data_IF_716013617348
#
_entry.id   IF_716013617348
#
_cell.length_a   1.000
_cell.length_b   1.000
_cell.length_c   1.000
_cell.angle_alpha   90.00
_cell.angle_beta   90.00
_cell.angle_gamma   90.00
#
_symmetry.space_group_name_H-M   'P 1'
#
loop_
_entity.id
_entity.type
_entity.pdbx_description
1 polymer ?
#
# COMPACT_ATOMS: atom_id res chain seq x y z
N UNK A 1 19.33 1.02 20.09
CA UNK A 1 19.15 -0.74 20.48
C UNK A 1 20.21 -1.06 19.41
N UNK A 2 20.18 -2.40 19.78
CA UNK A 2 21.08 -3.04 18.74
C UNK A 2 20.44 -3.83 17.50
N UNK A 3 21.55 -3.67 16.30
CA UNK A 3 21.28 -4.17 15.54
C UNK A 3 20.57 -5.61 14.88
N UNK A 4 19.80 -5.81 14.80
CA UNK A 4 19.58 -7.49 14.17
C UNK A 4 19.90 -7.84 13.00
N UNK A 5 20.81 -8.77 12.44
CA UNK A 5 21.39 -8.83 11.67
C UNK A 5 20.49 -10.06 10.34
N UNK A 6 19.99 -10.64 11.13
CA UNK A 6 19.31 -12.14 10.98
C UNK A 6 18.18 -12.17 10.87
N UNK A 7 17.11 -13.55 10.13
CA UNK A 7 16.24 -13.82 10.47
C UNK A 7 16.23 -14.77 12.24
N UNK A 8 17.49 -15.24 12.53
CA UNK A 8 16.99 -16.05 13.44
C UNK A 8 17.61 -15.31 14.58
N UNK A 9 18.48 -14.35 14.65
CA UNK A 9 18.40 -13.31 15.45
C UNK A 9 17.20 -13.22 16.04
N UNK A 10 16.10 -12.32 15.01
CA UNK A 10 14.96 -11.38 14.87
C UNK A 10 14.04 -12.80 15.85
N UNK A 11 13.76 -14.07 15.56
CA UNK A 11 13.11 -15.41 16.10
C UNK A 11 13.70 -15.46 17.78
N UNK A 12 14.57 -15.07 18.29
CA UNK A 12 15.74 -15.22 19.08
C UNK A 12 14.17 -14.53 20.56
N UNK A 13 13.39 -13.32 20.04
CA UNK A 13 12.63 -12.75 21.03
C UNK A 13 11.04 -12.51 20.48
N UNK A 14 10.35 -13.23 20.49
CA UNK A 14 8.96 -13.80 20.18
C UNK A 14 8.50 -12.30 20.05
N UNK A 15 8.08 -11.27 20.80
CA UNK A 15 7.72 -9.87 20.79
C UNK A 15 8.39 -9.36 19.76
N UNK A 16 9.23 -9.25 19.71
CA UNK A 16 10.16 -8.30 18.47
C UNK A 16 9.72 -9.16 16.79
N UNK A 17 9.96 -10.63 16.77
CA UNK A 17 9.51 -11.38 15.66
C UNK A 17 7.94 -11.03 15.33
N UNK A 18 6.96 -10.90 16.17
CA UNK A 18 5.76 -10.93 16.05
C UNK A 18 5.28 -9.18 15.72
N UNK A 19 6.51 -8.74 16.16
CA UNK A 19 5.93 -7.06 15.62
C UNK A 19 6.81 -6.86 14.28
N UNK A 20 7.64 -7.50 13.65
CA UNK A 20 8.50 -7.24 12.81
C UNK A 20 7.53 -8.32 11.41
N UNK A 21 7.04 -9.36 11.88
CA UNK A 21 5.93 -10.13 10.76
C UNK A 21 5.17 -9.37 10.67
N UNK A 22 4.58 -8.53 11.71
CA UNK A 22 2.96 -7.86 11.30
C UNK A 22 3.69 -6.52 10.65
N UNK A 23 4.71 -5.82 10.87
CA UNK A 23 4.80 -4.72 9.87
C UNK A 23 5.06 -5.26 8.63
N UNK A 24 5.69 -6.30 8.53
CA UNK A 24 6.64 -6.21 7.16
C UNK A 24 5.15 -7.37 6.30
N UNK A 25 4.25 -7.38 6.88
CA UNK A 25 2.65 -7.90 6.09
C UNK A 25 2.18 -6.99 5.69
N UNK A 26 2.27 -5.71 6.77
CA UNK A 26 0.93 -4.13 6.13
C UNK A 26 1.76 -3.86 4.76
N UNK A 27 3.28 -3.92 4.76
CA UNK A 27 4.38 -3.42 3.74
C UNK A 27 3.93 -4.39 2.59
N UNK A 28 4.13 -5.72 2.54
CA UNK A 28 3.54 -6.59 1.27
C UNK A 28 2.33 -6.65 1.07
N UNK A 29 1.29 -6.48 1.84
CA UNK A 29 0.02 -6.77 1.52
C UNK A 29 -0.88 -4.89 0.97
N UNK A 30 0.13 -4.23 1.30
CA UNK A 30 -0.35 -2.52 0.68
C UNK A 30 -0.22 -2.82 -0.45
N UNK A 31 1.47 -3.17 -0.79
CA UNK A 31 1.90 -3.06 -2.26
C UNK A 31 1.00 -3.67 -3.37
N UNK A 32 0.91 -5.22 -2.56
CA UNK A 32 0.17 -6.24 -3.27
C UNK A 32 -1.36 -5.87 -3.98
N UNK A 33 -1.64 -5.18 -3.25
CA UNK A 33 -3.67 -5.21 -3.44
C UNK A 33 -3.63 -3.44 -4.65
N UNK A 34 -2.24 -2.31 -4.39
CA UNK A 34 -2.32 -1.52 -4.78
C UNK A 34 -1.55 -1.72 -5.92
N UNK A 35 -0.75 -2.95 -6.52
CA UNK A 35 -0.64 -2.82 -7.20
C UNK A 35 -1.32 -4.01 -8.37
N UNK A 36 -2.27 -4.77 -8.16
CA UNK A 36 -3.15 -5.22 -8.25
C UNK A 36 -4.94 -4.17 -9.22
N UNK A 37 -4.90 -3.26 -8.29
CA UNK A 37 -5.58 -2.27 -8.38
C UNK A 37 -5.24 -1.13 -9.25
N UNK A 38 -3.72 -1.29 -9.70
CA UNK A 38 -3.04 -0.78 -10.75
C UNK A 38 -3.00 -1.53 -11.87
N UNK A 39 -3.25 -2.83 -11.86
CA UNK A 39 -3.16 -3.77 -13.00
C UNK A 39 -4.66 -3.78 -14.31
N UNK A 40 -5.68 -3.61 -12.96
CA UNK A 40 -7.10 -3.16 -14.02
C UNK A 40 -6.66 -2.36 -14.56
N UNK A 41 -6.18 -1.26 -14.84
CA UNK A 41 -6.09 0.12 -15.75
C UNK A 41 -4.93 -0.33 -16.92
N UNK A 42 -4.44 -1.18 -17.47
CA UNK A 42 -3.64 -1.61 -18.77
C UNK A 42 -4.55 -1.83 -19.76
N UNK A 43 -4.29 -0.63 -20.26
CA UNK A 43 -4.94 0.05 -21.94
C UNK A 43 -6.02 0.79 -21.65
N UNK A 44 -6.47 1.15 -20.50
CA UNK A 44 -7.36 1.62 -20.11
C UNK A 44 -7.40 2.79 -19.61
N UNK A 45 -5.85 3.41 -19.27
CA UNK A 45 -5.77 4.73 -18.95
C UNK A 45 -5.79 5.83 -19.66
N UNK A 46 -5.75 6.92 -19.19
CA UNK A 46 -6.38 8.02 -20.34
C UNK A 46 -5.63 8.71 -21.39
N UNK A 47 -4.18 8.45 -21.45
CA UNK A 47 -3.53 7.99 -22.61
C UNK A 47 -2.38 7.60 -22.82
N UNK A 48 -1.87 7.42 -23.51
CA UNK A 48 -1.12 5.72 -23.97
C UNK A 48 0.70 6.26 -23.06
N UNK A 49 0.99 7.18 -22.95
CA UNK A 49 2.31 7.72 -21.92
C UNK A 49 1.89 7.11 -20.81
N UNK A 50 0.23 7.50 -20.46
CA UNK A 50 -0.05 6.67 -19.13
C UNK A 50 0.11 5.39 -18.94
N UNK A 51 -0.86 4.62 -20.06
CA UNK A 51 -0.55 3.71 -19.79
C UNK A 51 0.99 2.34 -19.55
N UNK A 52 1.37 3.22 -20.24
CA UNK A 52 3.14 2.87 -19.96
C UNK A 52 3.37 3.38 -18.74
N UNK A 53 3.16 4.83 -18.30
CA UNK A 53 3.84 4.80 -16.72
C UNK A 53 3.50 4.18 -15.62
N UNK A 54 2.03 3.90 -15.60
CA UNK A 54 1.32 3.22 -14.81
C UNK A 54 1.29 1.96 -14.53
N UNK A 55 1.91 1.14 -15.54
CA UNK A 55 1.94 -0.36 -15.55
C UNK A 55 3.32 -0.07 -15.35
N UNK A 56 4.78 0.59 -15.44
CA UNK A 56 5.82 0.39 -14.67
C UNK A 56 5.38 0.56 -13.31
N UNK A 57 5.32 1.94 -13.05
CA UNK A 57 5.13 2.19 -11.47
C UNK A 57 3.76 0.70 -10.85
N UNK A 58 3.18 0.09 -11.55
CA UNK A 58 2.04 -0.94 -11.15
C UNK A 58 3.70 -2.49 -11.18
N UNK A 59 4.49 -2.12 -11.72
CA UNK A 59 5.46 -3.69 -11.78
C UNK A 59 6.20 -3.29 -10.77
N UNK A 60 6.34 -2.11 -10.70
CA UNK A 60 7.46 -2.06 -9.67
C UNK A 60 7.28 -2.25 -7.83
N UNK A 61 5.76 -1.87 -8.37
CA UNK A 61 5.06 -1.94 -6.60
C UNK A 61 4.23 -3.58 -6.45
N UNK A 62 4.66 -4.08 -7.46
CA UNK A 62 4.29 -5.62 -7.50
C UNK A 62 5.69 -6.49 -7.25
N UNK A 63 6.68 -5.98 -7.57
CA UNK A 63 8.09 -6.35 -7.22
C UNK A 63 8.18 -5.88 -5.31
N UNK A 64 8.14 -4.75 -5.68
CA UNK A 64 7.85 -4.30 -3.68
C UNK A 64 7.27 -5.80 -2.78
N UNK A 65 6.03 -5.99 -3.04
CA UNK A 65 5.31 -6.46 -2.38
C UNK A 65 5.86 -8.22 -2.33
N UNK A 66 6.62 -8.55 -3.11
CA UNK A 66 7.39 -9.64 -3.42
C UNK A 66 8.33 -9.56 -2.45
N UNK A 67 9.74 -8.54 -2.86
CA UNK A 67 10.51 -8.44 -1.57
C UNK A 67 10.11 -8.49 0.05
N UNK A 68 8.95 -8.22 0.27
CA UNK A 68 8.15 -8.41 1.48
C UNK A 68 7.93 -9.19 1.58
N UNK A 69 7.13 -10.27 0.93
CA UNK A 69 6.80 -11.29 0.79
C UNK A 69 8.30 -12.54 1.35
N UNK A 70 9.54 -12.20 0.65
CA UNK A 70 10.52 -13.14 0.62
C UNK A 70 11.73 -13.29 1.84
N UNK A 71 11.09 -11.51 2.60
CA UNK A 71 11.30 -11.17 4.06
C UNK A 71 10.66 -11.93 4.89
N UNK A 72 9.37 -12.17 4.66
CA UNK A 72 8.71 -13.06 5.88
C UNK A 72 8.69 -14.27 5.53
N UNK A 73 9.43 -15.10 4.17
CA UNK A 73 9.86 -16.77 4.03
C UNK A 73 11.09 -16.59 4.88
N UNK A 74 11.25 -15.64 4.89
CA UNK A 74 13.11 -15.76 5.75
C UNK A 74 12.63 -16.17 7.45
N UNK A 75 12.05 -15.11 7.38
CA UNK A 75 11.06 -15.11 9.02
C UNK A 75 10.24 -16.31 9.47
N UNK A 76 9.94 -16.99 8.76
CA UNK A 76 9.78 -18.50 8.88
C UNK A 76 8.03 -18.75 8.79
N UNK A 77 7.36 -17.46 7.88
CA UNK A 77 5.94 -17.57 8.07
C UNK A 77 5.09 -17.72 6.74
N UNK A 78 6.20 -19.17 5.37
CA UNK A 78 6.15 -19.82 4.83
C UNK A 78 6.21 -19.59 3.41
N UNK A 79 6.70 -20.07 2.02
CA UNK A 79 7.00 -19.77 1.13
C UNK A 79 5.80 -18.32 0.48
N UNK A 80 6.77 -17.25 -0.21
CA UNK A 80 6.13 -16.30 -0.41
C UNK A 80 5.18 -16.51 -1.68
N UNK A 81 4.70 -17.40 -2.13
CA UNK A 81 3.98 -17.20 -3.47
C UNK A 81 2.50 -17.61 -2.68
N UNK A 82 2.86 -18.55 -1.70
CA UNK A 82 1.33 -19.31 -0.53
C UNK A 82 1.09 -17.82 -0.03
N UNK A 83 2.16 -17.31 0.50
CA UNK A 83 1.61 -15.79 1.43
C UNK A 83 1.07 -14.81 1.07
N UNK A 84 1.49 -14.75 -0.69
CA UNK A 84 0.56 -13.60 -1.71
C UNK A 84 -0.53 -14.15 -2.18
N UNK A 85 -0.99 -15.66 -2.31
CA UNK A 85 -2.42 -16.58 -2.88
C UNK A 85 -3.00 -17.30 -2.04
N UNK A 86 -2.56 -17.61 -1.14
CA UNK A 86 -3.55 -18.98 -0.20
C UNK A 86 -3.87 -17.92 1.23
N UNK A 87 -3.71 -16.67 1.53
CA UNK A 87 -4.29 -16.08 2.66
C UNK A 87 -4.96 -15.33 2.27
N UNK A 88 -6.60 -15.48 3.25
CA UNK A 88 -7.87 -14.96 3.28
C UNK A 88 -8.02 -13.40 3.85
N UNK A 89 -9.26 -12.76 3.33
CA UNK A 89 -8.84 -11.33 3.43
C UNK A 89 -8.38 -11.17 5.00
N UNK A 90 -9.16 -12.21 6.04
CA UNK A 90 -9.19 -11.42 7.44
C UNK A 90 -7.51 -11.64 8.02
N UNK A 91 -6.51 -12.53 7.15
CA UNK A 91 -5.26 -12.89 7.54
C UNK A 91 -4.81 -11.91 6.51
N UNK A 92 -5.15 -10.57 5.50
CA UNK A 92 -4.49 -9.82 5.33
C UNK A 92 -4.55 -8.55 6.12
N UNK A 93 -3.29 -7.52 5.81
CA UNK A 93 -3.19 -6.38 6.51
C UNK A 93 -3.02 -5.17 6.07
N UNK A 94 -3.40 -5.28 4.76
CA UNK A 94 -3.69 -3.77 3.88
C UNK A 94 -4.34 -2.68 4.26
N UNK A 95 -4.52 -1.73 3.94
CA UNK A 95 -5.74 -0.60 4.64
C UNK A 95 -6.53 -0.72 3.18
N UNK A 96 -7.83 -0.13 4.27
CA UNK A 96 -9.36 -1.03 3.49
C UNK A 96 -9.47 0.22 2.31
N UNK A 97 -8.88 1.31 2.20
CA UNK A 97 -9.06 2.48 1.53
C UNK A 97 -8.19 2.05 -0.15
N UNK A 98 -7.35 0.64 0.25
CA UNK A 98 -6.56 0.34 -1.05
C UNK A 98 -7.08 -0.29 -1.74
N UNK A 99 -8.33 -1.48 -1.46
CA UNK A 99 -8.94 -2.16 -1.47
C UNK A 99 -10.41 -2.14 -3.00
N UNK A 100 -10.58 -0.66 -2.88
CA UNK A 100 -11.80 -0.38 -3.08
C UNK A 100 -11.10 0.16 -4.94
N UNK A 101 -12.38 -0.56 -5.80
CA UNK A 101 -12.42 -1.05 -7.28
C UNK A 101 -12.37 0.73 -8.00
N UNK A 102 -11.62 0.68 -8.74
CA UNK A 102 -11.52 1.44 -9.67
C UNK A 102 -12.31 2.45 -10.06
N UNK A 103 -13.78 1.42 -10.69
CA UNK A 103 -15.36 2.24 -10.42
C UNK A 103 -16.10 0.79 -11.02
N UNK A 104 -17.20 0.83 -11.58
CA UNK A 104 -17.65 -0.20 -11.69
C UNK A 104 -17.75 -0.53 -13.02
N UNK A 105 -18.67 -1.56 -13.63
CA UNK A 105 -17.31 -2.79 -14.51
C UNK A 105 -16.20 -3.71 -14.34
N UNK A 106 -15.88 -4.59 -14.80
CA UNK A 106 -14.84 -5.20 -15.10
C UNK A 106 -13.92 -5.01 -15.92
N UNK A 107 -12.60 -5.44 -16.33
CA UNK A 107 -11.55 -5.04 -17.43
C UNK A 107 -12.88 -6.31 -18.46
N UNK A 108 -13.52 -7.30 -18.43
CA UNK A 108 -13.58 -8.44 -19.32
C UNK A 108 -15.06 -7.39 -19.22
N UNK A 109 -16.08 -6.68 -18.71
CA UNK A 109 -17.07 -6.41 -18.65
C UNK A 109 -17.36 -4.99 -18.53
N UNK A 110 -17.06 -3.94 -19.51
CA UNK A 110 -17.55 -2.77 -19.55
C UNK A 110 -17.13 -1.78 -18.42
N UNK A 111 -15.32 -1.43 -18.42
CA UNK A 111 -14.85 -0.77 -17.09
C UNK A 111 -15.30 0.63 -17.14
N UNK A 112 -16.33 1.07 -16.48
CA UNK A 112 -16.42 2.33 -15.74
C UNK A 112 -15.27 3.18 -14.45
N UNK A 113 -14.21 3.10 -14.64
CA UNK A 113 -13.32 3.75 -13.95
C UNK A 113 -13.02 5.01 -13.94
N UNK A 114 -12.68 5.46 -12.72
CA UNK A 114 -12.26 6.79 -11.74
C UNK A 114 -11.05 7.00 -12.32
N UNK A 115 -10.75 8.11 -13.04
CA UNK A 115 -9.15 8.32 -13.24
C UNK A 115 -9.06 9.25 -11.57
N UNK A 116 -10.07 10.29 -11.22
CA UNK A 116 -9.49 10.95 -10.04
C UNK A 116 -9.14 9.84 -8.66
N UNK A 117 -10.31 8.87 -8.62
CA UNK A 117 -10.23 8.08 -7.54
C UNK A 117 -8.59 7.35 -7.73
N UNK A 118 -8.33 7.06 -9.25
CA UNK A 118 -6.48 6.26 -9.08
C UNK A 118 -5.93 7.28 -8.57
N UNK A 119 -5.85 8.42 -9.18
CA UNK A 119 -4.91 10.03 -9.07
C UNK A 119 -4.94 9.80 -7.25
N UNK A 120 -5.93 10.12 -6.78
CA UNK A 120 -5.69 10.41 -5.27
C UNK A 120 -5.66 9.25 -4.20
N UNK A 121 -5.81 7.92 -4.72
CA UNK A 121 -5.33 6.71 -4.10
C UNK A 121 -3.94 6.72 -3.65
N UNK A 122 -3.56 6.79 -5.58
CA UNK A 122 -1.92 6.40 -5.42
C UNK A 122 -1.10 7.50 -4.80
N UNK A 123 -1.98 9.11 -5.00
CA UNK A 123 -0.83 10.10 -4.31
C UNK A 123 -0.89 9.81 -2.85
N UNK A 124 -2.10 9.43 -1.96
CA UNK A 124 -2.28 9.29 -0.61
C UNK A 124 -0.99 8.19 -0.45
N UNK A 125 -1.30 6.94 -1.04
CA UNK A 125 -0.33 5.54 -0.59
C UNK A 125 1.18 5.99 -0.89
N UNK A 126 1.30 6.59 -2.16
CA UNK A 126 2.68 7.06 -2.19
C UNK A 126 3.21 8.10 -1.67
N UNK A 127 3.01 9.05 -1.20
CA UNK A 127 3.36 9.84 0.07
C UNK A 127 3.29 8.88 1.49
N UNK A 128 2.47 7.82 2.04
CA UNK A 128 2.36 7.66 3.28
C UNK A 128 3.88 6.32 3.05
N UNK A 129 3.91 5.59 1.73
CA UNK A 129 4.97 4.77 1.53
C UNK A 129 6.23 5.57 2.06
N UNK A 130 6.82 6.71 1.16
CA UNK A 130 7.61 7.52 1.47
C UNK A 130 8.34 7.53 2.81
N UNK A 131 6.82 7.85 3.56
CA UNK A 131 7.83 8.72 5.22
C UNK A 131 7.83 7.04 5.61
N UNK A 132 7.21 6.25 5.40
CA UNK A 132 7.23 4.51 6.13
C UNK A 132 8.22 3.53 5.51
N UNK A 133 8.87 4.10 4.54
CA UNK A 133 9.98 3.20 3.86
C UNK A 133 11.06 4.29 4.94
N UNK A 134 10.96 5.60 4.54
CA UNK A 134 12.15 6.55 5.13
C UNK A 134 12.29 5.86 6.54
N UNK A 135 11.44 5.98 7.68
CA UNK A 135 11.51 4.97 8.90
C UNK A 135 12.26 3.90 8.56
N UNK A 136 11.34 3.07 7.86
CA UNK A 136 11.68 1.85 8.19
C UNK A 136 13.31 1.22 7.59
N UNK A 137 13.61 2.57 6.18
CA UNK A 137 15.23 2.37 6.67
C UNK A 137 15.97 2.71 7.62
N UNK A 138 15.18 2.82 8.35
CA UNK A 138 16.57 2.89 9.98
C UNK A 138 15.83 1.67 11.12
N UNK A 139 15.05 0.82 10.79
CA UNK A 139 15.08 0.06 11.00
C UNK A 139 15.85 -0.83 12.25
N UNK A 140 15.47 -1.31 13.27
CA UNK A 140 16.19 -2.36 13.83
C UNK A 140 16.78 -3.31 13.08
N UNK A 141 15.82 -3.65 12.49
CA UNK A 141 16.15 -5.02 11.66
C UNK A 141 16.69 -4.92 10.04
N UNK A 142 18.26 -5.34 10.05
CA UNK A 142 18.82 -4.73 8.46
C UNK A 142 18.22 -5.20 7.08
N UNK A 143 17.70 -6.19 7.47
CA UNK A 143 17.22 -7.06 6.18
C UNK A 143 16.01 -6.24 5.92
N UNK A 144 15.39 -5.55 6.78
CA UNK A 144 13.72 -4.69 6.07
C UNK A 144 14.81 -3.41 6.21
N UNK A 145 15.43 -2.40 6.62
CA UNK A 145 15.94 -1.52 6.20
C UNK A 145 16.92 -1.14 4.62
N UNK A 146 17.69 -2.42 4.75
CA UNK A 146 18.11 -2.35 3.32
C UNK A 146 16.76 -2.82 2.26
N UNK A 147 16.09 -3.68 2.61
CA UNK A 147 15.34 -3.27 1.65
C UNK A 147 14.10 -2.01 1.26
N UNK A 148 13.91 -1.15 2.60
CA UNK A 148 13.41 0.08 2.45
C UNK A 148 14.45 0.66 1.41
N UNK A 149 15.89 0.69 1.99
CA UNK A 149 16.50 1.54 1.09
C UNK A 149 16.56 1.57 -0.17
N UNK A 150 16.52 0.53 -0.47
CA UNK A 150 16.81 0.11 -2.07
C UNK A 150 15.04 0.28 -3.10
N UNK A 151 14.04 0.42 -2.19
CA UNK A 151 12.67 0.80 -2.98
C UNK A 151 12.64 1.94 -2.85
N UNK A 152 12.92 2.88 -1.74
CA UNK A 152 13.03 4.36 -1.91
C UNK A 152 13.60 4.90 -3.44
N UNK A 153 14.78 4.36 -3.96
CA UNK A 153 15.23 5.13 -5.39
C UNK A 153 14.62 4.87 -6.19
N UNK A 154 13.02 4.18 -6.46
CA UNK A 154 12.16 3.55 -6.94
C UNK A 154 11.02 4.67 -7.04
N UNK A 155 10.54 4.57 -5.50
CA UNK A 155 9.92 5.59 -4.76
C UNK A 155 9.66 6.99 -5.04
N UNK A 156 10.49 7.24 -5.19
CA UNK A 156 10.74 8.56 -5.42
C UNK A 156 10.10 9.21 -6.70
N UNK A 157 10.70 8.45 -7.96
CA UNK A 157 9.84 8.41 -9.17
C UNK A 157 8.51 8.03 -9.16
N UNK A 158 7.66 7.29 -8.13
CA UNK A 158 6.23 6.83 -8.08
C UNK A 158 5.66 8.18 -7.64
N UNK A 159 6.24 9.03 -6.37
CA UNK A 159 5.48 10.25 -5.94
C UNK A 159 5.31 11.01 -6.88
N UNK A 160 6.70 11.62 -7.61
CA UNK A 160 6.85 12.57 -8.64
C UNK A 160 5.66 12.32 -9.61
N UNK A 161 5.89 11.30 -10.17
CA UNK A 161 4.03 11.12 -11.05
C UNK A 161 2.86 11.37 -10.61
N UNK A 162 2.27 11.16 -9.09
CA UNK A 162 1.12 10.83 -8.92
C UNK A 162 1.31 12.37 -8.17
N UNK A 163 2.02 13.84 -7.83
CA UNK A 163 1.72 14.68 -7.37
C UNK A 163 1.60 15.44 -8.70
N UNK A 164 2.39 15.11 -10.10
CA UNK A 164 2.05 15.49 -11.04
C UNK A 164 0.67 15.71 -11.43
N UNK A 165 -0.06 14.54 -11.33
CA UNK A 165 -1.76 14.37 -11.88
C UNK A 165 -2.34 14.80 -10.97
N UNK A 166 -2.28 15.24 -9.62
CA UNK A 166 -3.00 15.70 -8.74
C UNK A 166 -3.05 17.73 -8.75
N UNK A 167 -1.23 17.81 -9.09
CA UNK A 167 -1.73 19.09 -9.63
C UNK A 167 -2.22 19.54 -10.71
N UNK A 168 -2.10 18.09 -12.03
CA UNK A 168 -2.83 18.39 -13.23
C UNK A 168 -4.25 18.92 -12.95
N UNK A 169 -4.73 17.83 -12.61
CA UNK A 169 -6.48 17.95 -12.38
C UNK A 169 -6.77 18.95 -11.31
N UNK A 170 -5.99 19.78 -10.66
CA UNK A 170 -6.57 20.57 -9.87
C UNK A 170 -6.56 22.33 -10.82
N UNK A 171 -5.71 21.92 -11.60
CA UNK A 171 -5.85 22.81 -12.16
C UNK A 171 -6.40 23.18 -14.13
N UNK A 172 -6.80 21.84 -14.02
CA UNK A 172 -7.60 21.61 -15.42
C UNK A 172 -8.98 22.02 -15.59
N UNK A 173 -10.22 21.39 -16.20
CA UNK A 173 -11.63 22.02 -16.02
C UNK A 173 -12.15 22.43 -15.01
N UNK A 174 -12.95 22.80 -14.75
CA UNK A 174 -14.46 23.09 -13.38
C UNK A 174 -14.66 21.33 -13.28
N UNK A 175 -14.89 20.44 -14.19
CA UNK A 175 -14.98 18.90 -13.73
C UNK A 175 -14.05 18.57 -13.02
N UNK A 176 -12.86 18.61 -13.35
CA UNK A 176 -11.58 17.49 -13.14
C UNK A 176 -11.61 18.24 -11.82
N UNK A 177 -11.82 19.72 -11.57
CA UNK A 177 -11.58 20.15 -9.86
C UNK A 177 -12.80 19.61 -9.02
N UNK A 178 -13.59 19.45 -9.38
CA UNK A 178 -14.67 18.93 -8.48
C UNK A 178 -14.55 17.57 -8.15
N UNK A 179 -14.54 16.95 -9.18
CA UNK A 179 -13.69 15.18 -9.11
C UNK A 179 -13.09 14.95 -8.43
N UNK A 180 -11.76 15.81 -8.41
CA UNK A 180 -10.49 15.51 -7.35
C UNK A 180 -10.61 15.72 -6.01
N UNK A 181 -11.78 16.77 -5.80
CA UNK A 181 -11.71 17.30 -4.54
C UNK A 181 -12.79 16.85 -3.84
N UNK A 182 -13.75 16.36 -4.73
CA UNK A 182 -14.41 14.70 -4.34
C UNK A 182 -13.99 14.01 -3.87
N UNK A 183 -13.07 13.34 -4.49
CA UNK A 183 -12.28 11.98 -4.09
C UNK A 183 -11.48 11.80 -2.58
N UNK A 184 -10.88 13.79 -2.31
CA UNK A 184 -9.97 14.11 -1.53
C UNK A 184 -11.05 14.23 -0.23
N UNK A 185 -12.44 14.56 -0.50
CA UNK A 185 -13.17 14.59 0.38
C UNK A 185 -13.79 13.01 1.16
N UNK A 186 -13.97 12.67 -0.05
CA UNK A 186 -14.09 10.56 0.20
C UNK A 186 -13.54 10.11 1.08
N UNK A 187 -11.73 10.13 0.63
CA UNK A 187 -10.29 9.55 0.71
C UNK A 187 -10.63 10.04 2.30
N UNK A 188 -10.75 11.41 2.78
CA UNK A 188 -10.66 11.77 4.55
C UNK A 188 -11.71 10.58 5.50
N UNK A 189 -12.66 10.55 4.83
CA UNK A 189 -13.23 9.63 5.58
C UNK A 189 -13.02 8.50 5.35
N UNK A 190 -12.32 7.79 4.81
CA UNK A 190 -12.21 6.09 4.45
C UNK A 190 -10.87 5.86 5.06
N UNK A 191 -9.94 6.40 4.64
CA UNK A 191 -8.09 6.53 4.79
C UNK A 191 -7.69 6.28 5.82
N UNK A 192 -8.14 6.52 7.34
CA UNK A 192 -7.53 6.59 8.78
C UNK A 192 -7.02 5.55 8.79
N UNK A 193 -7.10 4.25 8.83
CA UNK A 193 -6.92 2.97 8.72
C UNK A 193 -5.06 3.23 8.16
N UNK A 194 -5.08 3.59 7.02
CA UNK A 194 -3.92 2.96 6.06
C UNK A 194 -2.57 4.01 7.30
N UNK A 195 -3.34 5.09 8.24
CA UNK A 195 -1.96 5.75 8.60
C UNK A 195 -1.34 4.77 10.02
N UNK A 196 -2.22 3.74 10.28
CA UNK A 196 -2.10 2.86 11.83
C UNK A 196 -1.59 1.97 11.90
N UNK A 197 -0.86 1.60 12.77
CA UNK A 197 -0.02 -0.07 12.53
C UNK A 197 -0.12 -0.99 13.32
N UNK A 198 -1.57 -0.43 13.97
CA UNK A 198 -2.13 -1.89 14.55
C UNK A 198 -1.84 -2.46 15.83
N UNK A 199 -2.50 -3.42 16.52
CA UNK A 199 -2.02 -4.02 17.63
C UNK A 199 -0.58 -4.05 18.11
N UNK A 200 0.65 -3.72 17.40
CA UNK A 200 1.76 -3.92 17.43
C UNK A 200 2.48 -2.55 17.16
N UNK A 201 1.97 -1.69 17.13
CA UNK A 201 2.36 -0.56 16.87
C UNK A 201 3.59 0.19 18.41
N UNK A 202 2.95 0.03 19.68
CA UNK A 202 3.76 0.59 20.61
C UNK A 202 5.18 -0.56 20.52
N UNK A 203 5.14 -1.73 20.07
CA UNK A 203 6.49 -3.07 20.02
C UNK A 203 7.04 -2.63 19.27
N UNK A 204 6.47 -1.98 17.79
CA UNK A 204 7.22 -1.31 16.72
C UNK A 204 8.43 -0.04 17.25
N UNK A 205 7.29 0.82 17.46
CA UNK A 205 8.31 1.41 17.90
C UNK A 205 9.26 1.37 19.16
N UNK A 206 8.68 0.89 20.17
CA UNK A 206 9.77 0.43 21.46
C UNK A 206 10.47 -0.47 20.77
N UNK A 207 10.97 -1.38 20.18
CA UNK A 207 11.87 -2.50 19.47
C UNK A 207 12.47 -1.46 18.20
N UNK A 208 12.61 -0.49 18.06
CA UNK A 208 13.02 0.26 16.90
C UNK A 208 13.11 -0.04 15.59
N UNK A 209 11.87 -0.39 15.36
CA UNK A 209 11.42 -1.39 13.82
C UNK A 209 10.77 -0.18 13.08
N UNK A 210 10.07 0.73 13.64
CA UNK A 210 9.42 1.99 13.22
C UNK A 210 9.64 3.32 13.94
N UNK A 211 8.83 4.01 13.54
CA UNK A 211 8.57 5.47 14.44
C UNK A 211 7.44 5.42 14.58
N UNK A 212 6.13 6.27 15.34
CA UNK A 212 5.12 5.91 15.95
C UNK A 212 4.40 6.69 14.77
N UNK A 213 3.16 6.09 14.95
CA UNK A 213 1.84 6.58 13.85
C UNK A 213 1.68 8.10 14.30
N UNK A 214 2.05 8.66 15.12
CA UNK A 214 1.94 10.36 15.30
C UNK A 214 2.52 11.11 14.03
N UNK A 215 4.04 10.07 14.38
CA UNK A 215 5.38 10.86 13.32
C UNK A 215 4.81 10.78 12.05
N UNK A 216 4.76 9.47 12.04
CA UNK A 216 4.23 9.24 10.31
C UNK A 216 2.70 10.23 9.40
N UNK A 217 2.03 9.93 10.93
CA UNK A 217 0.79 11.14 10.32
C UNK A 217 0.90 12.29 10.42
N UNK A 218 1.89 12.53 10.88
CA UNK A 218 2.47 14.51 10.80
C UNK A 218 3.26 14.67 9.46
N UNK A 219 4.05 13.73 9.36
CA UNK A 219 4.91 13.69 8.24
C UNK A 219 4.22 13.89 6.95
N UNK A 220 3.23 12.59 6.64
CA UNK A 220 2.43 12.71 5.77
C UNK A 220 1.65 14.01 5.47
N UNK A 221 0.77 14.03 6.52
CA UNK A 221 0.13 15.76 6.41
C UNK A 221 0.70 16.33 6.16
N UNK A 222 1.79 17.10 6.34
CA UNK A 222 2.36 17.91 5.99
C UNK A 222 2.63 17.75 4.62
N UNK A 223 3.43 16.38 3.65
CA UNK A 223 2.91 16.55 2.29
C UNK A 223 2.16 16.81 1.49
N UNK A 224 1.20 16.36 1.86
CA UNK A 224 -0.32 16.18 1.55
C UNK A 224 -0.59 17.63 1.47
N UNK A 225 -0.84 18.43 2.63
CA UNK A 225 -1.15 19.72 2.34
C UNK A 225 -0.03 20.94 1.30
N UNK A 226 0.65 20.54 1.05
CA UNK A 226 1.89 21.02 -0.01
C UNK A 226 1.13 20.94 -1.66
N UNK A 227 0.79 19.86 -1.66
CA UNK A 227 0.20 19.39 -3.08
C UNK A 227 -1.30 19.36 -3.00
N UNK A 228 -2.28 19.37 -2.01
CA UNK A 228 -3.81 19.29 -2.06
C UNK A 228 -4.08 20.78 -2.05
N UNK A 229 -4.85 21.67 -2.91
CA UNK A 229 -5.08 22.47 -2.63
C UNK A 229 -6.58 22.71 -1.39
N UNK A 230 -7.04 22.03 -1.46
CA UNK A 230 -8.03 21.96 -0.26
C UNK A 230 -8.65 20.90 0.47
N UNK A 231 -7.18 20.28 1.42
CA UNK A 231 -7.34 19.35 2.53
C UNK A 231 -8.10 19.46 3.35
N UNK A 232 -9.47 18.67 3.62
CA UNK A 232 -10.26 18.88 4.69
C UNK A 232 -10.02 18.87 5.81
N UNK A 233 -10.42 19.74 6.82
CA UNK A 233 -10.44 20.04 8.51
C UNK A 233 -10.89 19.24 9.44
N UNK A 234 -11.31 18.13 8.66
CA UNK A 234 -12.13 17.11 9.74
C UNK A 234 -10.77 15.92 9.74
N UNK A 235 -10.91 15.34 10.97
CA UNK A 235 -10.68 14.15 11.24
C UNK A 235 -9.95 12.95 10.12
N UNK A 236 -9.07 12.91 10.14
CA UNK A 236 -9.61 11.09 9.30
C UNK A 236 -9.72 10.04 10.03
N UNK A 237 -11.12 9.57 9.44
CA UNK A 237 -11.75 8.47 9.71
C UNK A 237 -11.84 7.23 8.92
N UNK A 238 -11.97 6.17 9.48
CA UNK A 238 -12.12 4.84 8.80
C UNK A 238 -13.25 4.07 8.61
N UNK A 239 -14.10 4.94 8.38
CA UNK A 239 -15.37 4.45 7.92
C UNK A 239 -15.73 3.13 7.50
N UNK A 240 -14.81 2.32 6.64
CA UNK A 240 -14.96 1.56 5.73
C UNK A 240 -14.50 -0.03 6.64
N UNK A 241 -13.54 0.24 7.57
CA UNK A 241 -13.10 -0.64 8.48
C UNK A 241 -11.98 -0.49 8.93
N UNK A 242 -10.71 -1.21 9.30
CA UNK A 242 -9.43 -1.07 9.78
C UNK A 242 -9.40 -2.52 9.22
N UNK A 243 -8.24 -2.68 8.22
CA UNK A 243 -7.58 -3.59 7.62
C UNK A 243 -6.50 -4.08 8.64
N UNK A 244 -5.55 -2.87 9.70
CA UNK A 244 -4.57 -3.75 10.34
C UNK A 244 -5.28 -4.62 11.22
N UNK A 245 -6.45 -4.54 11.31
CA UNK A 245 -7.24 -5.23 12.06
C UNK A 245 -7.81 -6.84 11.63
N UNK A 246 -7.61 -6.77 10.08
CA UNK A 246 -8.27 -8.12 9.12
C UNK A 246 -9.61 -7.52 9.48
N UNK A 247 -10.40 -6.44 9.28
CA UNK A 247 -11.72 -6.03 9.00
C UNK A 247 -11.67 -5.34 7.41
N UNK A 248 -12.14 -6.23 6.39
CA UNK A 248 -12.14 -5.84 5.16
C UNK A 248 -13.20 -5.97 4.43
N UNK A 249 -13.37 -5.15 2.92
CA UNK A 249 -14.38 -5.74 2.32
C UNK A 249 -14.55 -6.29 1.33
N UNK A 250 -15.96 -6.54 0.57
CA UNK A 250 -15.94 -7.44 -0.23
C UNK A 250 -15.58 -7.15 -1.51
N UNK A 251 -14.61 -6.04 -1.41
CA UNK A 251 -13.62 -5.49 -2.65
C UNK A 251 -12.33 -5.61 -2.63
N UNK A 252 -11.79 -6.41 -1.82
CA UNK A 252 -10.49 -7.35 -1.09
C UNK A 252 -10.59 -8.72 -1.59
N UNK A 253 -11.64 -9.34 -1.12
CA UNK A 253 -12.96 -10.84 -1.34
C UNK A 253 -12.29 -10.80 -2.86
N UNK A 254 -13.14 -9.74 -3.27
CA UNK A 254 -13.38 -9.85 -5.01
C UNK A 254 -11.71 -9.95 -5.87
N UNK A 255 -10.73 -9.00 -5.40
CA UNK A 255 -9.50 -9.12 -5.85
C UNK A 255 -8.46 -10.26 -5.54
N UNK A 256 -8.42 -10.44 -4.11
CA UNK A 256 -8.26 -11.89 -4.09
C UNK A 256 -8.31 -13.30 -4.75
N UNK A 257 -10.09 -13.24 -4.93
CA UNK A 257 -10.07 -14.29 -6.06
C UNK A 257 -9.82 -14.64 -7.10
N UNK A 258 -9.88 -13.25 -8.10
CA UNK A 258 -9.06 -12.79 -8.77
C UNK A 258 -7.12 -12.88 -9.14
N UNK A 259 -6.57 -12.65 -8.28
CA UNK A 259 -5.42 -12.47 -8.02
C UNK A 259 -5.01 -14.26 -7.87
N UNK A 260 -5.40 -14.84 -7.28
CA UNK A 260 -5.44 -16.07 -6.57
C UNK A 260 -5.58 -17.47 -7.88
N UNK A 261 -6.66 -16.81 -8.64
CA UNK A 261 -7.22 -18.11 -9.54
C UNK A 261 -6.71 -18.75 -10.63
N UNK A 262 -5.04 -18.40 -11.14
CA UNK A 262 -3.99 -19.36 -11.63
C UNK A 262 -3.48 -20.72 -10.53
N UNK A 263 -2.86 -19.65 -9.34
CA UNK A 263 -2.57 -20.34 -8.28
C UNK A 263 -3.43 -21.50 -7.78
N UNK A 264 -4.55 -21.56 -7.68
CA UNK A 264 -5.81 -21.78 -7.37
C UNK A 264 -5.86 -23.28 -8.14
N UNK A 265 -6.13 -22.71 -9.38
CA UNK A 265 -6.11 -24.14 -10.43
C UNK A 265 -5.20 -25.33 -10.38
N UNK A 266 -3.95 -25.03 -10.01
CA UNK A 266 -2.89 -26.33 -9.58
C UNK A 266 -1.97 -25.64 -8.60
N UNK A 267 -1.85 -26.07 -7.55
CA UNK A 267 -1.14 -25.32 -6.04
C UNK A 267 0.16 -26.25 -6.18
N UNK A 268 0.13 -27.49 -6.90
CA UNK A 268 1.35 -28.37 -6.82
C UNK A 268 2.46 -28.02 -8.39
N UNK A 269 1.74 -26.88 -9.37
CA UNK A 269 2.51 -26.63 -10.06
C UNK A 269 3.42 -25.67 -9.95
N UNK A 270 4.94 -25.87 -11.08
CA UNK A 270 6.08 -25.33 -10.96
C UNK A 270 6.18 -24.00 -12.10
N UNK A 271 5.72 -22.83 -12.12
CA UNK A 271 5.95 -21.55 -13.08
C UNK A 271 6.76 -21.18 -13.29
#
# INVERSE_FOLDING_TARGET
MTAIETPEQAKQDRTYHEALVDLVYQFADDDFIISFRGSEWLGLAPHIEEDVAFSSITQNTMGHAFLFYQLLEELGEGDANSLAHDRRPSERKNAVYFEKKNGQGTYLEEPYYDWALTVVRQYLYETFKKVKLEAAAKSSYQPLAATAQKILMEQTYHLAHWKMWVTQLQHATQEAKVRIQSRVEEAWKEFGDALELGSKAIDMKKLGLLCGEDELKQKWLQEVEQHVASVPTTPLEKCLGNGRAGEHTEDLKQAINTLSEVYQSDREAVW
#
